data_IF_235326603707
#
_entry.id   IF_235326603707
#
_cell.length_a   1.000
_cell.length_b   1.000
_cell.length_c   1.000
_cell.angle_alpha   90.00
_cell.angle_beta   90.00
_cell.angle_gamma   90.00
#
_symmetry.space_group_name_H-M   'P 1'
#
loop_
_entity.id
_entity.type
_entity.pdbx_description
1 polymer ?
#
# COMPACT_ATOMS: atom_id res chain seq x y z
N UNK A 1 -3.38 19.08 -5.09
CA UNK A 1 -2.39 18.26 -3.91
C UNK A 1 -1.75 16.96 -3.93
N UNK A 2 -0.75 16.71 -3.59
CA UNK A 2 0.33 15.18 -2.69
C UNK A 2 -0.43 14.47 -1.80
N UNK A 3 -0.96 13.12 -1.69
CA UNK A 3 -1.25 12.71 -0.24
C UNK A 3 0.35 11.85 -0.13
N UNK A 4 0.77 12.29 1.46
CA UNK A 4 1.76 11.72 2.08
C UNK A 4 1.65 11.44 3.34
N UNK A 5 2.33 10.69 3.77
CA UNK A 5 2.02 10.27 5.52
C UNK A 5 2.92 10.80 6.07
N UNK A 6 3.30 11.03 7.39
CA UNK A 6 3.89 11.21 8.40
C UNK A 6 5.85 11.18 8.04
N UNK A 7 5.61 10.00 7.82
CA UNK A 7 7.03 8.91 8.29
C UNK A 7 7.17 8.74 6.96
N UNK A 8 6.27 9.26 5.43
CA UNK A 8 6.86 9.43 4.01
C UNK A 8 7.09 8.29 3.05
N UNK A 9 5.97 6.85 4.24
CA UNK A 9 5.79 5.63 3.48
C UNK A 9 4.56 5.32 3.38
N UNK A 10 4.17 4.93 2.34
CA UNK A 10 2.66 5.00 1.86
C UNK A 10 2.05 3.78 2.42
N UNK A 11 0.80 3.66 3.25
CA UNK A 11 -0.30 2.79 2.92
C UNK A 11 -0.48 1.60 2.12
N UNK A 12 -0.26 0.72 2.37
CA UNK A 12 -0.33 -0.81 1.41
C UNK A 12 -0.95 -1.97 1.99
N UNK A 13 -2.45 -1.89 2.59
CA UNK A 13 -2.86 -2.76 3.15
C UNK A 13 -4.30 -2.91 2.82
N UNK A 14 -4.93 -4.14 3.68
CA UNK A 14 -6.42 -4.38 4.28
C UNK A 14 -6.59 -3.64 5.82
N UNK A 15 -8.01 -2.73 5.68
CA UNK A 15 -7.85 -2.55 6.79
C UNK A 15 -8.38 -3.36 7.59
N UNK A 16 -7.78 -3.02 9.05
CA UNK A 16 -7.59 -4.11 10.17
C UNK A 16 -9.26 -4.60 10.43
N UNK A 17 -10.10 -3.41 10.40
CA UNK A 17 -11.44 -3.72 11.08
C UNK A 17 -12.33 -3.72 9.99
N UNK A 18 -12.21 -3.60 8.42
CA UNK A 18 -13.54 -3.59 7.25
C UNK A 18 -13.18 -4.56 6.37
N UNK A 19 -13.78 -5.49 6.39
CA UNK A 19 -13.36 -6.33 5.70
C UNK A 19 -12.59 -6.25 4.20
N UNK A 20 -13.55 -5.75 3.58
CA UNK A 20 -13.51 -5.07 2.05
C UNK A 20 -12.90 -3.93 1.98
N UNK A 21 -12.38 -3.64 3.04
CA UNK A 21 -11.44 -1.87 2.31
C UNK A 21 -9.99 -2.36 2.50
N UNK A 22 -9.36 -1.70 1.63
CA UNK A 22 -7.94 -1.83 1.50
C UNK A 22 -7.43 -0.08 0.68
N UNK A 23 -6.17 0.02 1.40
CA UNK A 23 -5.62 0.81 1.03
C UNK A 23 -4.52 1.14 0.35
N UNK A 24 -4.37 1.98 -0.76
CA UNK A 24 -2.90 2.43 -1.13
C UNK A 24 -3.04 3.62 -1.79
N UNK A 25 -2.53 4.74 -0.97
CA UNK A 25 -2.39 5.92 -0.61
C UNK A 25 -1.17 6.48 0.51
N UNK A 26 -0.39 7.54 0.12
CA UNK A 26 0.16 8.46 0.97
C UNK A 26 1.83 8.44 -0.14
N UNK A 27 1.58 7.95 -1.20
CA UNK A 27 2.51 7.95 -1.99
C UNK A 27 3.82 9.39 -2.45
N UNK A 28 3.35 10.67 -1.93
CA UNK A 28 3.64 11.78 -2.10
C UNK A 28 3.82 12.20 -3.90
N UNK A 29 5.18 12.39 -3.70
CA UNK A 29 5.59 12.99 -5.04
C UNK A 29 5.92 11.51 -6.06
N UNK A 30 5.84 10.22 -5.28
CA UNK A 30 6.87 8.96 -5.82
C UNK A 30 5.46 8.38 -5.93
N UNK A 31 4.25 8.06 -6.62
CA UNK A 31 2.74 7.69 -7.10
C UNK A 31 3.37 7.06 -8.43
N UNK A 32 3.91 7.87 -9.55
CA UNK A 32 4.39 6.98 -10.63
C UNK A 32 4.97 5.96 -10.45
N UNK A 33 6.56 6.45 -10.11
CA UNK A 33 7.57 5.62 -9.27
C UNK A 33 7.51 4.71 -9.27
N UNK A 34 6.33 4.75 -8.08
CA UNK A 34 6.43 2.97 -7.07
C UNK A 34 4.60 2.41 -7.52
N UNK A 35 4.20 2.99 -8.78
CA UNK A 35 2.85 2.72 -8.94
C UNK A 35 2.96 1.27 -9.40
N UNK A 36 3.93 0.14 -10.10
CA UNK A 36 4.05 -1.20 -10.26
C UNK A 36 4.13 -2.03 -9.05
N UNK A 37 5.12 -1.46 -7.89
CA UNK A 37 5.38 -2.18 -7.17
C UNK A 37 4.55 -2.21 -5.74
N UNK A 38 3.43 -0.76 -6.06
CA UNK A 38 2.72 -0.76 -5.15
C UNK A 38 1.39 -1.13 -5.37
N UNK A 39 0.71 -1.51 -6.36
CA UNK A 39 -0.49 -2.18 -7.42
C UNK A 39 0.38 -3.50 -7.48
N UNK A 40 0.94 -4.08 -7.43
CA UNK A 40 1.40 -6.00 -6.96
C UNK A 40 1.50 -6.11 -6.26
N UNK A 41 1.78 -5.23 -5.06
CA UNK A 41 1.67 -5.56 -3.51
C UNK A 41 0.38 -5.38 -2.93
N UNK A 42 -0.23 -4.58 -3.32
CA UNK A 42 -1.88 -4.64 -2.73
C UNK A 42 -2.51 -5.41 -3.31
N UNK A 43 -2.57 -6.13 -4.74
CA UNK A 43 -3.08 -7.42 -5.39
C UNK A 43 -2.41 -8.60 -4.85
N UNK A 44 -1.18 -8.86 -4.13
CA UNK A 44 -0.71 -10.02 -3.10
C UNK A 44 -1.28 -10.49 -1.94
N UNK A 45 -1.45 -8.51 -1.60
CA UNK A 45 -2.33 -8.72 -0.14
C UNK A 45 -4.41 -9.33 -0.41
N UNK A 46 -4.94 -8.69 -1.30
CA UNK A 46 -6.22 -8.59 -1.63
C UNK A 46 -6.17 -9.91 -2.04
N UNK A 47 -5.44 -10.82 -2.99
CA UNK A 47 -5.81 -12.30 -3.57
C UNK A 47 -5.30 -13.39 -2.22
N UNK A 48 -4.17 -13.37 -1.08
CA UNK A 48 -3.94 -13.87 -0.61
C UNK A 48 -2.38 -14.38 -0.96
N UNK A 49 -2.06 -13.74 -1.91
CA UNK A 49 -0.82 -14.54 -2.14
C UNK A 49 0.69 -14.14 -1.43
N UNK A 50 1.82 -14.94 -1.09
CA UNK A 50 3.12 -14.67 -1.07
C UNK A 50 3.32 -12.63 -1.43
N UNK A 51 4.02 -12.02 -0.60
CA UNK A 51 4.23 -10.43 -1.33
C UNK A 51 5.64 -10.62 -1.85
N UNK A 52 5.98 -10.63 -3.02
CA UNK A 52 7.37 -9.95 -3.46
C UNK A 52 8.41 -9.46 -2.74
N UNK A 53 7.35 -8.27 -1.73
CA UNK A 53 8.72 -7.39 -0.90
C UNK A 53 7.60 -7.32 0.56
N UNK A 54 8.42 -7.16 1.40
CA UNK A 54 7.73 -7.17 2.94
C UNK A 54 7.19 -6.25 2.90
N UNK A 55 5.47 -6.59 3.83
CA UNK A 55 4.60 -5.74 3.51
C UNK A 55 4.58 -4.88 4.72
N UNK A 56 4.94 -5.44 6.23
CA UNK A 56 5.40 -4.38 7.06
C UNK A 56 5.32 -3.34 7.21
N UNK A 57 6.40 -2.63 6.42
CA UNK A 57 6.63 -1.15 6.31
C UNK A 57 5.52 -0.18 5.60
N UNK A 58 4.46 -1.04 4.80
CA UNK A 58 3.29 -0.39 4.39
C UNK A 58 2.00 -0.59 5.37
N UNK A 59 1.80 -1.23 6.43
CA UNK A 59 0.71 -1.72 7.04
C UNK A 59 0.10 -0.31 7.93
N UNK A 60 -1.43 -0.53 7.46
CA UNK A 60 -2.10 0.67 8.53
C UNK A 60 -2.22 0.66 9.31
#
# INVERSE_FOLDING_TARGET
LRPGTDQGVPYIDRHPEIKNLSINAGHFRNGLVMAPASAKLLADLVLARPPSINPEPYKL
#
